data_IF_457530711623
#
_entry.id   IF_457530711623
#
_cell.length_a   1.000
_cell.length_b   1.000
_cell.length_c   1.000
_cell.angle_alpha   90.00
_cell.angle_beta   90.00
_cell.angle_gamma   90.00
#
_symmetry.space_group_name_H-M   'P 1'
#
loop_
_entity.id
_entity.type
_entity.pdbx_description
1 polymer ?
#
# COMPACT_ATOMS: atom_id res chain seq x y z
N UNK A 1 18.92 17.60 20.55
CA UNK A 1 18.61 16.45 19.31
C UNK A 1 17.07 16.01 19.35
N UNK A 2 17.11 15.69 20.63
CA UNK A 2 15.91 14.70 20.57
C UNK A 2 14.60 15.81 20.16
N UNK A 3 14.69 16.76 20.48
CA UNK A 3 13.12 17.39 20.35
C UNK A 3 12.39 17.41 18.91
N UNK A 4 13.30 17.23 17.85
CA UNK A 4 12.34 16.91 16.75
C UNK A 4 11.76 15.52 16.21
N UNK A 5 11.87 14.60 17.23
CA UNK A 5 10.91 13.17 17.51
C UNK A 5 9.97 13.23 18.40
N UNK A 6 9.66 14.59 19.17
CA UNK A 6 8.43 14.51 19.92
C UNK A 6 7.73 14.69 19.53
N UNK A 7 6.97 14.27 18.34
CA UNK A 7 5.92 14.29 17.43
C UNK A 7 4.85 13.11 17.73
N UNK A 8 4.04 13.15 17.24
CA UNK A 8 2.81 11.78 16.41
C UNK A 8 3.28 11.27 15.73
N UNK A 9 3.94 11.78 14.42
CA UNK A 9 4.17 11.22 13.27
C UNK A 9 5.22 10.61 13.47
N UNK A 10 6.03 10.69 14.24
CA UNK A 10 7.61 10.09 14.84
C UNK A 10 6.97 8.96 15.64
N UNK A 11 6.27 8.90 17.13
CA UNK A 11 5.49 8.37 17.76
C UNK A 11 4.93 6.70 17.40
N UNK A 12 4.00 7.02 16.10
CA UNK A 12 2.89 5.95 15.48
C UNK A 12 3.82 5.42 14.67
N UNK A 13 4.73 6.25 13.54
CA UNK A 13 5.86 5.18 12.56
C UNK A 13 6.72 4.40 13.39
N UNK A 14 7.35 4.61 14.54
CA UNK A 14 7.54 4.03 15.29
C UNK A 14 7.04 2.55 16.08
N UNK A 15 5.99 2.99 16.25
CA UNK A 15 4.79 1.94 17.24
C UNK A 15 4.52 0.79 16.15
N UNK A 16 4.14 1.35 14.84
CA UNK A 16 4.16 0.64 13.51
C UNK A 16 5.03 -0.25 13.11
N UNK A 17 6.51 0.55 13.22
CA UNK A 17 7.35 -0.29 12.87
C UNK A 17 7.89 -1.55 13.29
N UNK A 18 8.09 -0.94 14.82
CA UNK A 18 7.89 -2.25 16.18
C UNK A 18 7.21 -3.20 16.03
N UNK A 19 5.76 -2.74 16.06
CA UNK A 19 4.72 -4.19 15.60
C UNK A 19 5.04 -4.62 14.94
N UNK A 20 5.29 -4.45 13.73
CA UNK A 20 5.90 -5.65 12.15
C UNK A 20 7.00 -6.12 11.88
N UNK A 21 7.80 -4.74 12.82
CA UNK A 21 9.21 -5.38 12.56
C UNK A 21 10.39 -5.43 14.10
N UNK A 22 9.80 -6.54 15.13
CA UNK A 22 10.62 -5.99 16.60
C UNK A 22 12.28 -6.28 16.68
N UNK A 23 12.16 -6.96 15.35
CA UNK A 23 14.43 -7.18 15.63
C UNK A 23 14.64 -5.71 15.38
N UNK A 24 13.73 -4.80 14.60
CA UNK A 24 14.86 -3.51 14.49
C UNK A 24 14.61 -2.54 15.97
N UNK A 25 15.78 -2.47 15.85
CA UNK A 25 16.53 -1.84 17.64
C UNK A 25 15.69 -0.38 17.61
N UNK A 26 15.26 0.35 19.07
CA UNK A 26 14.42 1.46 19.32
C UNK A 26 15.55 2.77 18.73
N UNK A 27 16.65 2.78 18.88
CA UNK A 27 17.67 3.42 18.31
C UNK A 27 17.92 3.85 16.71
N UNK A 28 17.24 2.23 16.01
CA UNK A 28 17.68 2.56 14.47
C UNK A 28 16.12 3.70 13.88
N UNK A 29 15.25 3.24 14.47
CA UNK A 29 13.72 4.13 14.51
C UNK A 29 14.00 5.29 13.89
N UNK A 30 14.65 6.09 14.59
CA UNK A 30 15.31 7.68 14.29
C UNK A 30 16.00 8.09 12.75
N UNK A 31 16.81 7.45 12.43
CA UNK A 31 17.41 7.22 11.01
C UNK A 31 16.43 6.61 10.38
N UNK A 32 15.51 5.64 10.46
CA UNK A 32 14.78 5.26 9.64
C UNK A 32 13.66 5.64 9.42
N UNK A 33 12.86 6.68 10.26
CA UNK A 33 12.14 7.88 10.30
C UNK A 33 12.42 8.77 8.99
N UNK A 34 14.06 9.44 9.46
CA UNK A 34 14.41 10.72 8.45
C UNK A 34 14.48 9.89 7.13
N UNK A 35 14.87 8.57 7.35
CA UNK A 35 14.72 7.71 5.73
C UNK A 35 13.57 8.01 5.07
N UNK A 36 12.55 7.31 5.91
CA UNK A 36 11.01 7.44 5.23
C UNK A 36 10.60 9.15 5.07
N UNK A 37 10.84 10.02 5.88
CA UNK A 37 10.41 11.03 5.27
C UNK A 37 10.65 11.91 3.91
N UNK A 38 12.20 11.30 3.95
CA UNK A 38 13.02 11.92 2.70
C UNK A 38 12.71 11.05 1.72
N UNK A 39 12.29 9.71 1.64
CA UNK A 39 11.82 8.88 0.42
C UNK A 39 10.55 9.45 0.06
N UNK A 40 9.61 9.48 0.67
CA UNK A 40 8.10 9.68 0.39
C UNK A 40 8.42 11.43 0.27
N UNK A 41 9.38 12.67 0.18
CA UNK A 41 8.98 13.92 -0.57
C UNK A 41 8.46 13.97 -2.06
N UNK A 42 7.90 14.37 -2.50
CA UNK A 42 7.19 14.61 -4.03
C UNK A 42 8.55 14.75 -4.92
N UNK A 43 8.77 13.69 -5.89
CA UNK A 43 9.74 13.81 -7.14
C UNK A 43 9.34 14.54 -8.02
N UNK A 44 9.66 14.66 -9.08
CA UNK A 44 9.84 15.17 -10.41
C UNK A 44 9.80 13.74 -11.30
N UNK A 45 8.54 13.52 -12.01
CA UNK A 45 8.34 12.57 -13.18
C UNK A 45 9.23 12.56 -13.53
N UNK A 46 9.96 11.07 -14.46
CA UNK A 46 11.04 10.13 -14.58
C UNK A 46 10.43 9.91 -16.24
N UNK A 47 10.95 10.05 -17.00
CA UNK A 47 10.53 9.67 -18.70
C UNK A 47 10.59 7.99 -18.43
N UNK A 48 9.69 7.44 -19.27
CA UNK A 48 9.86 5.94 -19.30
C UNK A 48 10.99 5.33 -19.44
N UNK A 49 11.65 5.98 -20.35
CA UNK A 49 13.47 5.82 -21.14
C UNK A 49 14.71 5.33 -19.90
N UNK A 50 14.11 5.88 -18.94
CA UNK A 50 14.72 5.83 -17.40
C UNK A 50 14.19 4.46 -16.66
N UNK A 51 13.06 3.99 -17.50
CA UNK A 51 12.78 2.79 -16.47
C UNK A 51 13.26 1.57 -17.17
N UNK A 52 13.66 0.87 -16.36
CA UNK A 52 13.23 -0.87 -17.10
C UNK A 52 12.75 -1.71 -16.25
N UNK A 53 11.85 -2.55 -17.40
CA UNK A 53 10.84 -3.41 -16.34
C UNK A 53 11.85 -4.88 -17.04
N UNK A 54 11.66 -5.13 -15.52
CA UNK A 54 12.44 -6.78 -15.52
C UNK A 54 11.70 -7.80 -16.55
N UNK A 55 10.73 -7.61 -16.59
CA UNK A 55 9.66 -8.51 -17.21
C UNK A 55 8.11 -8.18 -18.26
N UNK A 56 8.87 -6.88 -19.44
CA UNK A 56 7.87 -6.29 -19.53
C UNK A 56 6.37 -7.34 -20.57
N UNK A 57 7.00 -8.52 -20.86
CA UNK A 57 6.38 -9.14 -21.84
C UNK A 57 4.75 -10.10 -20.61
N UNK A 58 5.36 -9.89 -19.33
CA UNK A 58 4.43 -10.66 -18.64
C UNK A 58 3.00 -9.82 -18.53
N UNK A 59 3.11 -8.42 -18.60
CA UNK A 59 1.64 -7.53 -18.61
C UNK A 59 1.34 -7.62 -19.72
N UNK A 60 1.56 -8.05 -21.48
CA UNK A 60 1.10 -7.92 -22.39
C UNK A 60 0.87 -9.01 -22.73
N UNK A 61 1.57 -10.34 -22.47
CA UNK A 61 1.31 -11.46 -22.45
C UNK A 61 -0.70 -12.27 -21.88
N UNK A 62 -1.06 -13.09 -22.30
CA UNK A 62 -1.96 -13.77 -21.45
C UNK A 62 -3.24 -13.11 -21.27
N UNK A 63 -3.49 -11.58 -21.92
CA UNK A 63 -4.84 -11.02 -21.32
C UNK A 63 -4.82 -9.87 -20.45
N UNK A 64 -5.75 -9.55 -19.97
CA UNK A 64 -6.29 -8.44 -19.12
C UNK A 64 -5.78 -9.07 -17.73
N UNK A 65 -5.71 -8.25 -17.06
CA UNK A 65 -5.13 -8.86 -15.08
C UNK A 65 -5.46 -7.88 -14.87
N UNK A 66 -5.23 -7.86 -13.43
CA UNK A 66 -5.65 -6.57 -12.18
C UNK A 66 -3.81 -6.50 -11.68
N UNK A 67 -3.21 -5.63 -12.37
CA UNK A 67 -1.89 -5.07 -11.41
C UNK A 67 -2.28 -4.59 -10.56
N UNK A 68 -1.79 -5.33 -9.34
CA UNK A 68 -1.83 -4.38 -7.77
C UNK A 68 -0.43 -3.73 -7.48
N UNK A 69 -0.44 -2.68 -7.49
CA UNK A 69 0.80 -1.69 -6.88
C UNK A 69 0.28 -1.33 -4.83
N UNK A 70 1.69 -0.87 -4.43
CA UNK A 70 1.80 -0.33 -3.39
C UNK A 70 2.37 0.89 -3.33
N UNK A 71 1.78 1.81 -2.04
CA UNK A 71 2.58 2.98 -1.87
C UNK A 71 4.18 2.24 -1.36
N UNK A 72 4.76 2.50 -2.55
CA UNK A 72 6.25 2.43 -2.09
C UNK A 72 6.83 3.37 -3.02
N UNK A 73 7.49 4.12 -2.65
CA UNK A 73 8.48 5.21 -3.12
C UNK A 73 7.59 6.32 -4.75
N UNK A 74 8.34 5.95 -5.40
CA UNK A 74 7.92 6.04 -6.76
C UNK A 74 6.73 5.57 -7.56
N UNK A 75 5.84 5.02 -6.82
CA UNK A 75 4.79 4.78 -6.99
C UNK A 75 3.62 5.41 -8.04
N UNK A 76 3.69 6.70 -7.23
CA UNK A 76 2.20 7.57 -8.32
C UNK A 76 2.86 7.79 -9.79
N UNK A 77 4.20 7.44 -10.29
CA UNK A 77 5.08 7.19 -11.65
C UNK A 77 4.43 6.18 -12.49
N UNK A 78 4.39 4.90 -11.89
CA UNK A 78 4.02 3.94 -12.63
C UNK A 78 2.83 4.37 -13.76
N UNK A 79 1.90 4.14 -13.25
CA UNK A 79 0.92 4.74 -14.09
C UNK A 79 1.45 5.01 -15.52
N UNK A 80 2.44 6.08 -15.51
CA UNK A 80 2.72 6.56 -16.80
C UNK A 80 3.75 5.76 -17.29
N UNK A 81 4.76 5.25 -16.36
CA UNK A 81 5.60 4.45 -17.29
C UNK A 81 4.92 2.98 -17.77
N UNK A 82 3.77 2.78 -17.32
CA UNK A 82 3.22 1.25 -17.82
C UNK A 82 2.47 1.96 -19.38
N UNK A 83 2.01 3.32 -19.06
CA UNK A 83 1.41 3.97 -20.34
C UNK A 83 1.80 3.57 -21.71
N UNK A 84 3.58 4.43 -21.46
CA UNK A 84 4.56 4.65 -22.26
C UNK A 84 5.12 3.33 -22.56
N UNK A 85 5.04 1.94 -22.00
CA UNK A 85 5.07 0.80 -22.25
C UNK A 85 4.40 0.56 -23.47
N UNK A 86 3.13 0.94 -23.31
CA UNK A 86 1.72 1.02 -24.25
C UNK A 86 0.95 -0.03 -23.47
N UNK A 87 0.89 -0.09 -21.97
CA UNK A 87 -0.10 -1.03 -21.49
C UNK A 87 -0.90 0.12 -21.35
N UNK A 88 -1.87 -0.55 -21.87
CA UNK A 88 -3.73 0.05 -21.56
C UNK A 88 -4.66 -0.66 -20.16
N UNK A 89 -4.93 0.56 -19.30
CA UNK A 89 -5.67 0.15 -17.81
C UNK A 89 -6.53 1.26 -17.55
N UNK A 90 -7.32 0.60 -16.65
CA UNK A 90 -8.38 1.62 -16.01
C UNK A 90 -7.97 1.40 -14.59
N UNK A 91 -7.98 3.05 -13.85
CA UNK A 91 -7.55 2.75 -12.23
C UNK A 91 -9.02 2.95 -11.40
N UNK A 92 -8.50 1.58 -10.44
CA UNK A 92 -9.85 1.75 -9.77
C UNK A 92 -9.27 2.19 -8.14
N UNK A 93 -9.78 3.52 -7.63
CA UNK A 93 -9.73 4.25 -6.54
C UNK A 93 -10.47 4.27 -5.88
N UNK A 94 -10.55 5.16 -4.57
CA UNK A 94 -11.66 5.61 -3.48
C UNK A 94 -12.10 7.16 -4.01
N UNK A 95 -13.17 7.38 -3.77
CA UNK A 95 -13.93 8.90 -4.09
C UNK A 95 -13.21 9.58 -3.65
N UNK A 96 -12.79 9.69 -2.31
CA UNK A 96 -11.75 10.85 -1.36
C UNK A 96 -10.75 11.11 -1.91
N UNK A 97 -9.98 9.56 -2.79
CA UNK A 97 -8.41 9.79 -3.29
C UNK A 97 -9.05 10.53 -4.79
N UNK A 98 -9.99 10.54 -5.44
CA UNK A 98 -10.10 10.77 -6.45
C UNK A 98 -10.68 12.73 -6.55
N UNK A 99 -10.84 12.85 -5.53
CA UNK A 99 -11.53 14.05 -5.18
C UNK A 99 -10.61 14.84 -4.76
N UNK A 100 -9.25 14.44 -3.62
CA UNK A 100 -8.58 15.17 -3.23
C UNK A 100 -7.53 15.62 -4.47
N UNK A 101 -7.57 14.62 -5.24
CA UNK A 101 -6.10 14.67 -6.28
C UNK A 101 -6.57 15.25 -7.33
N UNK A 102 -7.98 15.69 -7.93
CA UNK A 102 -8.80 15.68 -9.22
C UNK A 102 -7.96 16.62 -9.96
N UNK A 103 -7.00 17.64 -9.47
CA UNK A 103 -6.32 18.54 -11.14
C UNK A 103 -5.04 17.56 -11.48
N UNK A 104 -4.42 16.62 -10.76
CA UNK A 104 -3.48 15.79 -11.28
C UNK A 104 -4.10 14.60 -11.74
N UNK A 105 -5.25 14.06 -11.38
CA UNK A 105 -6.10 13.28 -12.21
C UNK A 105 -6.72 13.39 -13.62
N UNK A 106 -7.49 14.72 -13.88
CA UNK A 106 -7.46 15.21 -14.84
C UNK A 106 -6.48 15.36 -15.85
N UNK A 107 -4.94 15.89 -15.50
CA UNK A 107 -4.12 16.32 -15.85
C UNK A 107 -3.57 14.78 -16.39
N UNK A 108 -3.38 13.95 -16.15
CA UNK A 108 -3.23 12.31 -16.38
C UNK A 108 -3.77 11.79 -17.34
N UNK A 109 -5.26 12.13 -17.34
CA UNK A 109 -6.81 12.01 -18.01
C UNK A 109 -6.54 12.59 -19.13
N UNK A 110 -5.71 13.62 -18.93
CA UNK A 110 -5.49 14.36 -20.49
C UNK A 110 -4.64 14.28 -21.30
N UNK A 111 -3.82 13.42 -20.66
CA UNK A 111 -2.10 13.24 -21.09
C UNK A 111 -2.20 11.48 -21.94
N UNK A 112 -3.22 10.83 -21.26
CA UNK A 112 -3.45 9.38 -22.18
C UNK A 112 -4.38 9.61 -23.30
N UNK A 113 -5.34 10.53 -22.79
CA UNK A 113 -6.25 10.51 -24.36
C UNK A 113 -5.28 10.90 -25.33
N UNK A 114 -4.47 12.18 -25.15
CA UNK A 114 -3.71 12.67 -26.29
C UNK A 114 -3.09 12.30 -26.97
N UNK A 115 -2.74 10.87 -26.02
CA UNK A 115 -1.69 9.66 -26.75
C UNK A 115 -2.75 8.76 -27.51
N UNK A 116 -3.96 8.47 -28.07
CA UNK A 116 -4.76 8.15 -27.84
C UNK A 116 -5.16 6.45 -27.24
N UNK A 117 -4.77 6.55 -25.71
CA UNK A 117 -4.78 5.42 -24.56
C UNK A 117 -6.25 5.42 -24.36
N UNK A 118 -6.97 4.89 -24.28
CA UNK A 118 -8.41 4.08 -23.38
C UNK A 118 -7.75 4.26 -22.09
N UNK A 119 -8.23 5.34 -20.96
CA UNK A 119 -8.13 5.42 -20.19
C UNK A 119 -9.44 5.88 -19.29
N UNK A 120 -9.94 5.56 -17.97
CA UNK A 120 -10.69 5.71 -17.06
C UNK A 120 -10.13 5.78 -15.51
N UNK A 121 -10.59 6.98 -14.70
CA UNK A 121 -10.69 5.99 -13.56
C UNK A 121 -12.40 5.72 -12.68
N UNK A 122 -11.86 4.64 -12.25
CA UNK A 122 -13.12 3.78 -11.65
C UNK A 122 -13.31 4.16 -10.14
N UNK A 123 -14.45 4.71 -9.59
CA UNK A 123 -14.57 4.66 -8.42
C UNK A 123 -15.28 3.30 -7.61
N UNK A 124 -14.70 3.21 -6.30
CA UNK A 124 -14.56 1.97 -5.81
C UNK A 124 -16.65 1.95 -5.05
N UNK A 125 -16.97 3.30 -5.14
CA UNK A 125 -18.22 3.69 -4.61
C UNK A 125 -19.09 3.51 -5.15
N UNK A 126 -18.95 3.39 -6.22
CA UNK A 126 -19.65 3.69 -8.02
C UNK A 126 -20.47 2.29 -7.65
N UNK A 127 -21.90 1.82 -7.80
CA UNK A 127 -22.20 0.68 -7.65
C UNK A 127 -22.22 -0.11 -9.21
N UNK A 128 -22.29 0.78 -10.49
CA UNK A 128 -21.94 -0.06 -11.35
C UNK A 128 -20.04 -0.27 -11.91
N UNK A 129 -19.35 -0.22 -11.03
CA UNK A 129 -17.74 -0.17 -10.24
C UNK A 129 -17.15 -1.70 -11.46
N UNK A 130 -18.12 -3.05 -10.84
CA UNK A 130 -18.01 -4.14 -11.06
C UNK A 130 -18.08 -4.39 -12.76
N UNK A 131 -19.70 -3.61 -12.92
CA UNK A 131 -19.71 -3.29 -14.96
C UNK A 131 -19.08 -2.89 -15.69
N UNK A 132 -18.43 -1.78 -14.90
CA UNK A 132 -17.26 -1.19 -15.58
C UNK A 132 -15.98 -1.62 -16.03
N UNK A 133 -15.80 -2.32 -14.32
CA UNK A 133 -13.86 -3.18 -14.57
C UNK A 133 -14.41 -4.48 -15.17
N UNK A 134 -15.60 -4.89 -15.91
CA UNK A 134 -15.64 -6.15 -16.32
C UNK A 134 -15.81 -5.72 -18.02
N UNK A 135 -16.64 -4.32 -18.34
CA UNK A 135 -16.22 -3.90 -19.71
C UNK A 135 -14.71 -3.91 -20.03
N UNK A 136 -13.91 -3.23 -19.47
CA UNK A 136 -12.38 -2.74 -19.29
C UNK A 136 -11.72 -3.91 -19.37
N UNK A 137 -11.85 -5.07 -19.02
CA UNK A 137 -11.46 -6.45 -19.19
C UNK A 137 -11.87 -7.26 -20.44
N UNK A 138 -13.33 -7.24 -20.81
CA UNK A 138 -13.47 -7.58 -21.77
C UNK A 138 -12.87 -6.35 -23.02
N UNK A 139 -12.58 -5.18 -22.80
CA UNK A 139 -12.22 -4.45 -24.14
C UNK A 139 -10.35 -4.65 -24.27
N UNK A 140 -9.51 -5.36 -23.32
CA UNK A 140 -8.42 -6.16 -23.70
C UNK A 140 -7.40 -5.09 -22.43
N UNK A 141 -8.30 -4.27 -21.26
CA UNK A 141 -7.45 -3.17 -20.56
C UNK A 141 -7.75 -3.86 -19.36
N UNK A 142 -6.01 -3.68 -18.65
CA UNK A 142 -6.06 -4.30 -17.16
C UNK A 142 -6.93 -3.29 -16.06
N UNK A 143 -6.72 -3.56 -14.93
CA UNK A 143 -7.55 -2.75 -14.09
C UNK A 143 -6.20 -2.96 -12.88
N UNK A 144 -5.73 -1.51 -12.64
CA UNK A 144 -4.66 -0.78 -11.75
C UNK A 144 -5.16 -0.80 -10.45
N UNK A 145 -4.86 -0.84 -9.43
CA UNK A 145 -5.35 -1.21 -8.13
C UNK A 145 -4.34 -1.31 -7.21
N UNK A 146 -4.06 -0.28 -6.00
CA UNK A 146 -3.22 -0.09 -4.81
C UNK A 146 -3.92 -1.08 -3.71
N UNK A 147 -2.86 -2.03 -3.66
CA UNK A 147 -3.37 -3.28 -2.21
C UNK A 147 -3.30 -3.04 -0.93
N UNK A 148 -2.43 -2.07 -0.66
CA UNK A 148 -2.38 -1.55 0.47
C UNK A 148 -3.01 -0.45 0.87
N UNK A 149 -4.08 0.27 0.04
CA UNK A 149 -4.83 1.00 0.31
C UNK A 149 -5.96 0.78 0.86
N UNK A 150 -6.84 1.38 2.36
CA UNK A 150 -7.42 0.56 3.04
C UNK A 150 -8.96 1.82 3.16
N UNK A 151 -9.16 2.73 2.01
CA UNK A 151 -9.92 3.89 1.53
C UNK A 151 -11.19 2.54 0.88
N UNK A 152 -12.51 2.49 0.94
CA UNK A 152 -13.80 1.98 0.52
C UNK A 152 -14.84 2.22 1.29
N UNK A 153 -15.69 0.88 0.26
CA UNK A 153 -17.49 1.52 0.70
C UNK A 153 -17.90 0.97 2.42
N UNK A 154 -16.86 0.21 3.07
CA UNK A 154 -17.03 -0.53 4.82
C UNK A 154 -15.88 -0.04 5.35
N UNK A 155 -15.77 0.50 6.14
CA UNK A 155 -14.84 -0.07 7.65
C UNK A 155 -15.20 -1.09 8.60
N UNK A 156 -16.11 -1.96 8.21
CA UNK A 156 -16.67 -3.37 8.72
C UNK A 156 -15.09 -4.41 8.74
N UNK A 157 -14.70 -4.75 9.95
CA UNK A 157 -14.02 -6.00 10.07
C UNK A 157 -14.47 -7.09 8.63
N UNK A 158 -16.27 -7.27 8.39
CA UNK A 158 -16.07 -7.93 8.08
C UNK A 158 -16.13 -8.72 6.71
N UNK A 159 -15.33 -7.41 6.05
CA UNK A 159 -14.54 -7.26 4.54
C UNK A 159 -13.15 -6.96 4.37
N UNK A 160 -12.66 -8.08 5.38
CA UNK A 160 -11.18 -7.88 5.79
C UNK A 160 -10.84 -9.50 6.03
N UNK A 161 -9.52 -9.40 5.61
CA UNK A 161 -9.16 -10.66 5.50
C UNK A 161 -7.95 -10.71 6.87
N UNK A 162 -7.73 -11.63 7.37
CA UNK A 162 -6.20 -12.05 7.72
C UNK A 162 -5.34 -12.53 7.09
N UNK A 163 -3.99 -11.74 7.31
CA UNK A 163 -3.11 -12.46 6.53
C UNK A 163 -1.77 -12.12 7.25
N UNK A 164 -0.69 -12.82 7.31
CA UNK A 164 0.86 -12.85 7.80
C UNK A 164 1.34 -11.57 7.29
N UNK A 165 1.90 -10.80 7.60
CA UNK A 165 2.71 -10.13 7.30
C UNK A 165 3.62 -9.34 8.35
N UNK A 166 5.11 -9.86 7.58
CA UNK A 166 5.85 -9.55 8.81
C UNK A 166 5.78 -10.65 9.98
N UNK A 167 6.22 -9.73 11.03
CA UNK A 167 6.08 -10.55 12.81
C UNK A 167 5.29 -10.65 12.86
N UNK A 168 4.05 -10.15 12.27
CA UNK A 168 2.33 -10.05 12.49
C UNK A 168 1.29 -10.28 11.71
N UNK A 169 0.18 -10.09 12.09
CA UNK A 169 -0.70 -10.06 11.37
C UNK A 169 -1.79 -9.10 10.95
N UNK A 170 -2.23 -8.47 9.57
CA UNK A 170 -3.00 -7.26 9.11
C UNK A 170 -3.98 -7.59 8.51
N UNK A 171 -5.37 -6.72 9.18
CA UNK A 171 -6.27 -6.74 8.39
C UNK A 171 -6.43 -6.32 7.51
N UNK A 172 -6.20 -6.92 5.88
CA UNK A 172 -6.33 -6.32 4.45
C UNK A 172 -8.00 -6.79 4.03
N UNK A 173 -8.27 -5.66 2.88
CA UNK A 173 -9.00 -5.41 2.04
C UNK A 173 -9.39 -6.47 1.11
N UNK A 174 -10.68 -7.42 0.69
CA UNK A 174 -10.62 -8.64 0.13
C UNK A 174 -11.01 -7.86 -1.29
N UNK A 175 -11.33 -6.52 -1.72
CA UNK A 175 -12.24 -6.30 -2.99
C UNK A 175 -10.99 -6.76 -4.38
N UNK A 176 -9.61 -6.38 -4.62
CA UNK A 176 -8.94 -7.21 -5.16
C UNK A 176 -8.62 -8.65 -5.87
N UNK A 177 -8.91 -9.74 -4.41
CA UNK A 177 -9.00 -11.04 -4.38
C UNK A 177 -10.11 -11.05 -5.16
N UNK A 178 -12.01 -10.77 -4.89
CA UNK A 178 -12.70 -10.52 -5.41
C UNK A 178 -12.87 -10.26 -6.85
N UNK A 179 -12.64 -9.01 -6.51
CA UNK A 179 -12.74 -8.83 -8.27
C UNK A 179 -12.02 -9.50 -9.36
N UNK A 180 -10.80 -10.25 -8.73
CA UNK A 180 -10.10 -11.03 -9.28
C UNK A 180 -10.82 -12.76 -10.14
N UNK A 181 -11.43 -13.09 -8.82
CA UNK A 181 -12.70 -14.09 -8.69
C UNK A 181 -13.33 -14.11 -9.49
N UNK A 182 -14.03 -12.72 -9.52
CA UNK A 182 -15.33 -12.47 -10.64
C UNK A 182 -15.11 -12.75 -11.82
N UNK A 183 -14.18 -11.60 -12.29
CA UNK A 183 -13.68 -11.50 -13.33
C UNK A 183 -12.76 -12.36 -14.56
N UNK A 184 -12.24 -13.45 -13.65
CA UNK A 184 -11.43 -14.40 -13.61
C UNK A 184 -10.10 -13.88 -14.41
N UNK A 185 -9.39 -13.30 -13.90
CA UNK A 185 -8.35 -12.95 -14.34
C UNK A 185 -7.58 -12.68 -13.35
N UNK A 186 -5.86 -12.93 -13.44
CA UNK A 186 -4.79 -13.06 -13.28
C UNK A 186 -4.32 -12.06 -12.14
N UNK A 187 -4.10 -11.47 -11.00
CA UNK A 187 -4.00 -11.00 -10.26
C UNK A 187 -1.72 -10.54 -10.08
N UNK A 188 -1.17 -9.30 -10.63
CA UNK A 188 -0.20 -9.14 -10.83
C UNK A 188 0.41 -8.23 -9.56
N UNK A 189 1.38 -8.43 -8.53
CA UNK A 189 1.77 -7.48 -7.64
C UNK A 189 3.18 -6.51 -8.37
N UNK A 190 3.02 -5.47 -8.73
CA UNK A 190 4.18 -4.74 -9.26
C UNK A 190 5.16 -3.36 -7.92
N UNK A 191 5.84 -3.20 -8.38
CA UNK A 191 6.66 -2.05 -7.37
C UNK A 191 7.85 -1.63 -7.97
N UNK A 192 8.13 -0.31 -7.77
CA UNK A 192 9.05 0.22 -8.45
C UNK A 192 9.81 0.39 -6.91
N UNK A 193 11.14 -0.02 -8.06
CA UNK A 193 12.55 0.08 -7.10
C UNK A 193 13.84 0.47 -7.90
N UNK A 194 14.79 0.37 -7.39
CA UNK A 194 16.11 0.90 -8.01
C UNK A 194 17.23 0.16 -7.62
N UNK A 195 18.31 0.15 -8.39
CA UNK A 195 18.97 -1.44 -8.65
C UNK A 195 20.58 -0.56 -9.05
N UNK A 196 21.33 -0.05 -8.82
CA UNK A 196 22.53 0.54 -9.60
C UNK A 196 22.50 1.78 -9.52
N UNK A 197 21.41 2.46 -9.40
CA UNK A 197 20.86 3.94 -9.41
C UNK A 197 19.98 4.14 -10.97
N UNK A 198 19.54 2.89 -11.72
CA UNK A 198 18.43 2.65 -12.62
C UNK A 198 17.11 2.49 -11.93
N UNK A 199 16.19 2.97 -12.37
CA UNK A 199 14.87 2.50 -12.01
C UNK A 199 14.09 1.83 -12.40
N UNK A 200 13.42 0.48 -11.63
CA UNK A 200 13.32 -0.68 -12.32
C UNK A 200 11.62 -1.12 -11.91
N UNK A 201 11.28 -1.66 -13.02
CA UNK A 201 9.41 -2.36 -12.28
C UNK A 201 9.98 -3.82 -11.86
N UNK A 202 9.43 -4.22 -10.59
CA UNK A 202 9.60 -5.37 -10.47
C UNK A 202 7.95 -5.98 -10.46
N UNK A 203 8.40 -6.92 -10.68
CA UNK A 203 6.84 -7.68 -11.21
C UNK A 203 6.80 -9.00 -10.39
N UNK A 204 6.07 -9.15 -9.26
CA UNK A 204 5.72 -10.41 -8.59
C UNK A 204 4.94 -11.60 -9.65
N UNK A 205 5.18 -13.19 -8.73
CA UNK A 205 4.35 -14.15 -9.72
C UNK A 205 3.03 -14.04 -9.97
N UNK A 206 2.20 -13.99 -11.34
CA UNK A 206 0.98 -13.86 -11.19
C UNK A 206 -0.07 -14.56 -10.41
N UNK A 207 -0.93 -13.92 -9.59
CA UNK A 207 -1.58 -15.17 -8.87
C UNK A 207 -3.09 -15.38 -9.88
N UNK A 208 -3.39 -16.69 -10.15
CA UNK A 208 -4.07 -17.03 -10.61
C UNK A 208 -5.13 -17.90 -10.05
N UNK A 209 -6.65 -17.98 -10.23
CA UNK A 209 -7.25 -18.96 -9.43
C UNK A 209 -7.19 -20.46 -10.05
N UNK A 210 -7.01 -21.62 -9.65
CA UNK A 210 -7.25 -22.58 -9.86
C UNK A 210 -8.60 -23.15 -10.29
N UNK A 211 -8.51 -23.77 -11.26
CA UNK A 211 -10.57 -24.33 -11.87
C UNK A 211 -11.27 -24.57 -10.77
N UNK A 212 -11.32 -25.48 -9.66
CA UNK A 212 -12.22 -25.61 -8.72
C UNK A 212 -12.05 -24.89 -7.26
N UNK A 213 -10.96 -23.65 -7.24
CA UNK A 213 -10.83 -23.10 -6.05
C UNK A 213 -12.35 -22.62 -5.48
N UNK A 214 -12.48 -22.78 -4.33
CA UNK A 214 -13.67 -22.07 -3.08
C UNK A 214 -13.51 -20.50 -3.29
N UNK A 215 -14.15 -19.84 -3.76
CA UNK A 215 -14.13 -18.30 -3.89
C UNK A 215 -13.20 -17.58 -2.36
N UNK A 216 -13.58 -18.34 -1.24
CA UNK A 216 -12.76 -17.84 0.21
C UNK A 216 -11.41 -17.99 -0.27
N UNK A 217 -11.50 -19.22 -0.46
CA UNK A 217 -10.31 -19.69 -0.44
C UNK A 217 -9.33 -19.07 -1.22
N UNK A 218 -9.17 -18.43 -2.55
CA UNK A 218 -9.01 -18.05 -3.28
C UNK A 218 -8.62 -16.28 -2.78
N UNK A 219 -9.59 -16.23 -2.07
CA UNK A 219 -9.33 -14.67 -1.60
C UNK A 219 -8.20 -14.43 -0.79
N UNK A 220 -8.45 -15.42 0.35
CA UNK A 220 -7.37 -15.59 1.30
C UNK A 220 -5.97 -16.02 0.98
N UNK A 221 -5.42 -16.98 -0.30
CA UNK A 221 -4.86 -16.84 -0.51
C UNK A 221 -3.86 -16.05 -1.35
N UNK A 222 -4.83 -15.41 -2.30
CA UNK A 222 -4.46 -13.97 -3.28
C UNK A 222 -4.08 -13.08 -2.02
N UNK A 223 -4.59 -12.39 -1.36
CA UNK A 223 -4.80 -11.44 -0.26
C UNK A 223 -3.09 -12.11 0.18
N UNK A 224 -3.00 -12.96 1.15
CA UNK A 224 -1.68 -13.72 1.33
C UNK A 224 -0.45 -13.32 0.51
N UNK A 225 -0.41 -14.11 -0.72
CA UNK A 225 0.86 -13.76 -1.64
C UNK A 225 0.66 -11.89 -2.07
N UNK A 226 0.15 -11.48 -2.32
CA UNK A 226 0.33 -9.85 -2.28
C UNK A 226 0.74 -9.25 -1.14
N UNK A 227 0.88 -9.54 -0.06
CA UNK A 227 1.46 -9.04 1.17
C UNK A 227 2.66 -9.88 1.59
N UNK A 228 3.20 -11.32 0.81
CA UNK A 228 4.13 -11.53 1.22
C UNK A 228 5.16 -11.30 0.15
N UNK A 229 4.39 -10.24 -1.25
CA UNK A 229 5.44 -9.61 -1.94
C UNK A 229 5.43 -8.32 -1.86
N UNK A 230 4.47 -7.27 -0.50
CA UNK A 230 5.49 -6.63 0.06
C UNK A 230 5.98 -6.52 1.11
N UNK A 231 6.32 -7.34 2.04
CA UNK A 231 6.92 -7.52 2.79
C UNK A 231 8.44 -7.95 2.50
N UNK A 232 8.55 -8.86 1.30
CA UNK A 232 9.81 -8.84 0.51
C UNK A 232 10.40 -7.47 -0.01
N UNK A 233 9.61 -6.39 -0.55
CA UNK A 233 10.26 -5.36 -0.58
C UNK A 233 10.42 -4.21 0.18
N UNK A 234 10.21 -4.69 1.17
CA UNK A 234 10.09 -3.80 2.86
C UNK A 234 11.17 -4.00 3.22
N UNK A 235 11.47 -5.70 3.28
CA UNK A 235 12.18 -6.27 5.06
C UNK A 235 13.78 -5.65 5.08
N UNK A 236 14.08 -5.47 4.00
CA UNK A 236 15.78 -4.95 4.15
C UNK A 236 15.83 -3.46 4.05
N UNK A 237 14.79 -2.74 3.81
CA UNK A 237 14.61 -1.02 3.42
C UNK A 237 12.90 -0.60 3.75
N UNK A 238 13.09 -0.85 4.75
CA UNK A 238 11.38 -0.46 5.53
C UNK A 238 11.38 1.07 5.43
N UNK A 239 11.69 1.84 5.48
CA UNK A 239 11.51 3.10 5.08
C UNK A 239 10.63 3.52 3.25
N UNK A 240 10.90 1.84 2.28
CA UNK A 240 9.94 2.55 1.36
C UNK A 240 8.85 2.27 1.55
N UNK A 241 8.15 1.93 2.41
CA UNK A 241 6.59 1.57 2.79
C UNK A 241 5.81 3.15 3.57
N UNK A 242 5.26 3.95 2.60
CA UNK A 242 4.69 5.15 3.27
C UNK A 242 3.63 4.70 4.25
N UNK A 243 2.87 3.68 4.17
CA UNK A 243 1.95 3.08 4.99
C UNK A 243 2.06 3.14 6.55
N UNK A 244 3.64 3.60 6.74
CA UNK A 244 3.92 3.38 8.28
C UNK A 244 3.04 4.56 9.11
N UNK A 245 3.25 5.65 8.40
CA UNK A 245 2.63 6.70 9.18
C UNK A 245 1.09 6.92 9.55
N UNK A 246 0.69 5.82 8.61
CA UNK A 246 -1.13 6.15 9.07
C UNK A 246 -1.59 4.77 9.34
N UNK A 247 -1.03 3.83 9.63
CA UNK A 247 -1.68 2.16 9.65
C UNK A 247 -2.21 2.44 10.98
N UNK A 248 -2.19 3.09 12.16
CA UNK A 248 -3.33 3.39 12.94
C UNK A 248 -5.01 3.77 12.32
N UNK A 249 -4.98 4.41 11.72
CA UNK A 249 -5.88 4.92 10.42
C UNK A 249 -6.55 4.45 9.80
N UNK A 250 -5.94 2.80 9.69
CA UNK A 250 -6.76 2.03 8.48
C UNK A 250 -7.50 0.70 8.93
N UNK A 251 -7.57 0.47 10.54
CA UNK A 251 -8.17 -0.19 11.70
C UNK A 251 -7.67 -1.69 10.95
N UNK A 252 -6.52 -1.78 10.43
CA UNK A 252 -5.43 -2.65 9.79
C UNK A 252 -5.14 -4.22 11.02
N UNK A 253 -5.13 -3.85 12.50
CA UNK A 253 -4.39 -5.00 13.29
C UNK A 253 -4.94 -4.44 14.62
N UNK A 254 -4.79 -5.36 15.63
CA UNK A 254 -5.25 -5.51 16.74
C UNK A 254 -4.43 -4.83 17.81
N UNK A 255 -4.57 -3.98 18.71
CA UNK A 255 -3.57 -3.43 19.81
C UNK A 255 -4.24 -4.19 20.80
N UNK A 256 -3.56 -5.42 21.31
CA UNK A 256 -4.17 -5.83 22.23
C UNK A 256 -4.48 -4.97 23.80
N UNK A 257 -5.24 -5.68 24.48
CA UNK A 257 -5.24 -4.33 25.52
C UNK A 257 -3.99 -5.05 26.40
N UNK A 258 -3.11 -4.52 27.04
CA UNK A 258 -1.79 -4.65 27.71
C UNK A 258 -2.17 -3.86 29.18
N UNK A 259 -1.98 -4.75 30.24
CA UNK A 259 -2.13 -4.55 31.35
C UNK A 259 -1.21 -3.35 31.47
N UNK A 260 -2.11 -2.59 32.34
CA UNK A 260 -0.89 -1.01 32.83
C UNK A 260 0.70 -1.41 33.30
N UNK A 261 0.45 -2.74 34.20
CA UNK A 261 2.07 -3.35 34.72
C UNK A 261 2.69 -3.39 33.77
N UNK A 262 2.51 -4.00 32.64
CA UNK A 262 3.59 -4.11 31.87
C UNK A 262 4.32 -3.04 31.00
N UNK A 263 3.34 -1.90 30.71
CA UNK A 263 3.77 -0.55 30.61
C UNK A 263 5.04 0.03 30.89
N UNK A 264 5.03 -0.27 32.04
CA UNK A 264 6.15 0.56 32.90
C UNK A 264 7.44 -0.13 32.87
N UNK A 265 7.62 -1.36 32.68
CA UNK A 265 8.87 -1.92 32.33
C UNK A 265 10.04 -1.52 31.53
N UNK A 266 9.39 -0.82 30.68
CA UNK A 266 10.48 -0.28 29.41
C UNK A 266 10.58 0.81 29.00
N UNK A 267 10.30 1.71 29.98
CA UNK A 267 9.76 3.05 29.94
C UNK A 267 10.72 4.35 28.94
N UNK A 268 12.19 4.26 29.03
CA UNK A 268 13.34 4.94 28.74
C UNK A 268 13.54 4.42 27.33
N UNK A 269 13.31 3.45 26.83
CA UNK A 269 13.11 3.45 25.03
C UNK A 269 12.09 3.18 24.49
N UNK A 270 10.96 3.05 25.27
CA UNK A 270 9.54 2.82 24.66
C UNK A 270 8.62 4.18 24.78
N UNK A 271 9.20 5.16 25.47
CA UNK A 271 8.41 6.24 25.59
C UNK A 271 8.72 7.72 25.30
N UNK A 272 7.82 8.21 24.57
CA UNK A 272 7.96 9.36 23.93
C UNK A 272 7.02 10.34 24.69
N UNK A 273 7.51 11.89 24.84
CA UNK A 273 7.43 12.72 25.77
C UNK A 273 6.05 13.25 24.48
N UNK A 274 4.82 13.22 24.93
CA UNK A 274 3.88 14.16 23.90
C UNK A 274 2.92 14.86 24.23
N UNK A 275 1.90 15.55 23.83
CA UNK A 275 0.84 16.44 24.04
C UNK A 275 0.02 15.67 23.33
N UNK A 276 -1.03 15.49 24.13
CA UNK A 276 -2.45 14.81 23.09
C UNK A 276 -3.65 16.04 23.82
N UNK A 277 -4.57 16.86 23.30
CA UNK A 277 -5.37 17.56 23.40
C UNK A 277 -4.77 18.97 24.27
N UNK A 278 -3.88 19.10 24.29
CA UNK A 278 -2.92 20.37 25.12
C UNK A 278 -2.31 19.85 26.44
N UNK A 279 -3.03 18.76 26.57
CA UNK A 279 -2.41 18.02 27.81
C UNK A 279 -1.32 17.34 27.70
N UNK A 280 -0.05 17.07 28.68
CA UNK A 280 1.48 16.51 28.45
C UNK A 280 1.16 15.00 28.90
N UNK A 281 1.50 13.95 28.29
CA UNK A 281 1.99 12.63 28.31
C UNK A 281 3.10 11.82 27.70
N UNK A 282 2.73 10.86 28.39
CA UNK A 282 4.22 9.70 27.52
C UNK A 282 2.92 8.81 26.50
N UNK A 283 3.20 8.54 25.36
CA UNK A 283 2.84 7.59 24.48
C UNK A 283 4.06 6.35 24.65
N UNK A 284 3.80 5.08 24.63
CA UNK A 284 4.52 4.45 24.78
C UNK A 284 4.35 3.09 23.53
N UNK A 285 5.65 3.35 22.43
CA UNK A 285 5.35 3.16 21.21
C UNK A 285 4.97 1.77 20.75
N UNK A 286 5.51 0.81 22.48
CA UNK A 286 5.24 -0.81 22.29
C UNK A 286 3.93 -1.35 22.32
N UNK A 287 2.75 -0.88 23.15
CA UNK A 287 1.79 -1.42 23.52
C UNK A 287 0.76 0.05 22.99
N UNK A 288 1.06 0.95 22.11
CA UNK A 288 0.09 1.65 21.69
C UNK A 288 -0.83 2.55 22.91
N UNK A 289 -0.18 2.80 23.70
CA UNK A 289 -0.71 3.21 24.75
C UNK A 289 -0.54 4.56 25.48
N UNK A 290 -0.88 5.67 25.18
CA UNK A 290 -1.22 7.00 25.91
C UNK A 290 -1.38 7.19 27.77
N UNK A 291 -0.61 7.78 28.32
CA UNK A 291 -0.64 8.05 29.49
C UNK A 291 -0.17 9.35 29.78
N UNK A 292 -0.98 10.44 30.56
CA UNK A 292 -1.17 11.22 31.02
C UNK A 292 -0.07 12.01 32.30
N UNK A 293 0.70 13.19 32.53
CA UNK A 293 1.55 13.10 33.26
C UNK A 293 1.16 14.04 34.29
#
# INVERSE_FOLDING_TARGET
>A
MLKKYNTWDFALFSAHLHYYMPSIAWHDHYQLYDQWKSYHIARPFRPAEEWRALDPDLLKDGGPKIICLYHLGFHAQLPRVLADQGIQFDILMDKKVYLAQNDEMLEMQTEMRSRGLKFRYLISDDPSVLLKARTAIQEGRHLLIFADGNSGVSESKHKKVAVNFLANRIYVRTGIALLAYLLKVPVVPLSPTTVDREYQVHYGAPIVRDENEQRNIFISRCMQRLYDFLAIEIEDRPWKWECWGYLHEMNCYDVGVYPEELAHKDKEQTCIKLKLNGRKGCFNRKYFCYKFL
#
